data_IF_686247101286
#
_entry.id   IF_686247101286
#
_cell.length_a   1.000
_cell.length_b   1.000
_cell.length_c   1.000
_cell.angle_alpha   90.00
_cell.angle_beta   90.00
_cell.angle_gamma   90.00
#
_symmetry.space_group_name_H-M   'P 1'
#
loop_
_entity.id
_entity.type
_entity.pdbx_description
1 polymer ?
#
# COMPACT_ATOMS: atom_id res chain seq x y z
N UNK A 1 23.61 -4.37 -1.11
CA UNK A 1 22.71 -3.78 0.30
C UNK A 1 21.96 -4.80 0.96
N UNK A 2 22.10 -5.58 2.24
CA UNK A 2 21.01 -6.43 2.74
C UNK A 2 19.84 -5.42 3.08
N UNK A 3 18.81 -5.94 2.05
CA UNK A 3 17.10 -6.10 2.25
C UNK A 3 16.69 -6.22 3.79
N UNK A 4 17.47 -7.11 4.88
CA UNK A 4 16.72 -7.61 5.90
C UNK A 4 16.54 -6.80 6.50
N UNK A 5 17.46 -5.32 6.88
CA UNK A 5 17.51 -4.31 7.44
C UNK A 5 15.53 -3.76 7.56
N UNK A 6 14.80 -3.73 6.30
CA UNK A 6 13.77 -3.09 5.97
C UNK A 6 12.95 -4.20 6.95
N UNK A 7 12.99 -5.44 7.40
CA UNK A 7 12.76 -6.94 7.73
C UNK A 7 12.29 -6.79 9.19
N UNK A 8 13.68 -5.98 9.65
CA UNK A 8 13.91 -5.89 11.04
C UNK A 8 13.21 -4.60 11.61
N UNK A 9 12.53 -3.46 11.23
CA UNK A 9 12.36 -2.43 11.77
C UNK A 9 11.08 -1.95 11.27
N UNK A 10 10.11 -1.03 12.16
CA UNK A 10 8.96 -0.81 12.10
C UNK A 10 8.86 0.30 10.90
N UNK A 11 7.71 -0.12 10.22
CA UNK A 11 6.98 0.03 8.90
C UNK A 11 6.53 1.62 9.20
N UNK A 12 7.71 2.75 8.60
CA UNK A 12 7.67 3.85 8.98
C UNK A 12 6.20 4.86 8.36
N UNK A 13 5.28 4.45 7.47
CA UNK A 13 3.98 5.16 6.57
C UNK A 13 3.20 4.62 7.66
N UNK A 14 3.28 2.84 8.50
CA UNK A 14 1.97 2.57 9.64
C UNK A 14 1.90 3.54 11.00
N UNK A 15 1.48 4.06 10.93
CA UNK A 15 0.89 4.68 12.63
C UNK A 15 -0.52 4.06 12.94
N UNK A 16 -0.88 4.23 13.70
CA UNK A 16 -2.32 3.60 14.74
C UNK A 16 -3.29 4.40 14.20
N UNK A 17 -4.33 4.20 13.10
CA UNK A 17 -5.10 4.96 12.36
C UNK A 17 -6.32 3.61 12.58
N UNK A 18 -7.33 5.16 13.34
CA UNK A 18 -8.45 4.08 13.54
C UNK A 18 -9.64 3.78 12.61
N UNK A 19 -9.44 4.43 11.52
CA UNK A 19 -10.10 3.86 9.79
C UNK A 19 -9.15 3.95 8.86
N UNK A 20 -8.59 5.02 8.51
CA UNK A 20 -7.51 5.13 7.46
C UNK A 20 -6.22 4.59 8.15
N UNK A 21 -5.49 4.08 7.46
CA UNK A 21 -4.42 3.27 8.09
C UNK A 21 -3.54 3.91 6.80
N UNK A 22 -3.18 4.23 5.79
CA UNK A 22 -2.44 4.94 5.17
C UNK A 22 -3.36 5.75 4.09
N UNK A 23 -2.29 6.94 3.57
CA UNK A 23 -2.79 7.65 2.13
C UNK A 23 -1.66 7.29 1.32
N UNK A 24 -1.96 7.13 0.01
CA UNK A 24 -1.17 6.77 -1.54
C UNK A 24 -1.22 7.95 -2.01
N UNK A 25 -0.32 8.36 -2.81
CA UNK A 25 0.11 9.10 -4.52
C UNK A 25 0.81 8.78 -5.34
N UNK A 26 0.44 8.21 -6.45
CA UNK A 26 1.36 7.82 -7.49
C UNK A 26 0.86 8.58 -8.44
N UNK A 27 2.42 8.79 -9.17
CA UNK A 27 2.53 9.55 -10.51
C UNK A 27 2.90 8.93 -11.65
N UNK A 28 2.36 8.81 -13.49
CA UNK A 28 3.07 7.80 -14.29
C UNK A 28 3.56 8.92 -14.87
N UNK A 29 5.09 8.54 -15.36
CA UNK A 29 5.36 9.37 -16.44
C UNK A 29 6.22 8.78 -16.91
N UNK A 30 6.54 9.25 -18.72
CA UNK A 30 7.68 8.43 -19.52
C UNK A 30 8.17 9.59 -20.43
N UNK A 31 9.44 9.68 -21.09
CA UNK A 31 10.04 10.29 -21.60
C UNK A 31 9.80 10.31 -23.24
N UNK A 32 9.89 11.79 -23.63
CA UNK A 32 9.18 11.93 -24.86
C UNK A 32 10.30 10.81 -26.29
N UNK A 33 9.67 10.60 -26.81
CA UNK A 33 10.21 9.66 -28.37
C UNK A 33 11.23 8.04 -27.74
N UNK A 34 10.73 7.59 -26.70
CA UNK A 34 11.32 6.53 -26.10
C UNK A 34 10.14 5.81 -26.05
N UNK A 35 10.57 4.34 -26.55
CA UNK A 35 9.38 2.98 -26.31
C UNK A 35 8.79 3.13 -25.33
N UNK A 36 7.72 2.44 -24.60
CA UNK A 36 7.05 2.28 -23.75
C UNK A 36 8.01 0.77 -23.15
N UNK A 37 7.58 0.85 -21.85
CA UNK A 37 8.73 -0.17 -20.96
C UNK A 37 8.07 -1.83 -21.84
N UNK A 38 6.71 -1.88 -22.34
CA UNK A 38 6.40 -3.56 -22.79
C UNK A 38 6.88 -3.54 -24.19
N UNK A 39 7.21 -2.03 -24.68
CA UNK A 39 7.82 -2.16 -26.19
C UNK A 39 9.31 -2.04 -26.38
N UNK A 40 9.88 -1.54 -25.44
CA UNK A 40 11.07 -1.16 -25.19
C UNK A 40 12.07 -2.50 -25.21
N UNK A 41 13.62 -2.39 -25.89
CA UNK A 41 14.50 -3.16 -25.44
C UNK A 41 15.04 -3.22 -24.13
N UNK A 42 15.90 -4.33 -24.28
CA UNK A 42 16.78 -4.45 -23.08
C UNK A 42 18.04 -2.72 -22.96
N UNK A 43 18.52 -2.71 -24.12
CA UNK A 43 19.09 -1.32 -23.86
C UNK A 43 18.39 -0.39 -23.89
N UNK A 44 17.32 0.25 -23.96
CA UNK A 44 16.32 1.40 -24.19
C UNK A 44 16.26 1.08 -22.19
N UNK A 45 15.64 0.11 -21.93
CA UNK A 45 15.63 -0.08 -20.89
C UNK A 45 16.33 0.30 -19.45
N UNK A 46 18.14 -0.01 -20.11
CA UNK A 46 19.07 0.44 -19.03
C UNK A 46 18.90 1.83 -19.03
N UNK A 47 18.88 2.53 -20.41
CA UNK A 47 19.06 4.09 -20.72
C UNK A 47 17.94 4.87 -19.73
N UNK A 48 16.82 4.32 -19.71
CA UNK A 48 15.55 4.85 -18.82
C UNK A 48 16.14 4.81 -17.68
N UNK A 49 16.46 3.63 -17.10
CA UNK A 49 16.96 3.46 -15.89
C UNK A 49 18.02 4.57 -14.98
N UNK A 50 19.50 4.47 -16.36
CA UNK A 50 20.31 5.24 -15.80
C UNK A 50 20.28 6.44 -15.65
N UNK A 51 19.44 7.34 -16.91
CA UNK A 51 18.21 8.65 -17.27
C UNK A 51 18.27 9.55 -15.87
N UNK A 52 17.20 8.48 -14.92
CA UNK A 52 16.95 8.97 -13.80
C UNK A 52 18.25 8.64 -12.90
N UNK A 53 18.98 8.08 -12.78
CA UNK A 53 19.80 7.65 -11.44
C UNK A 53 20.65 8.82 -11.61
N UNK A 54 20.86 9.31 -13.16
CA UNK A 54 21.88 10.65 -12.80
C UNK A 54 21.17 12.06 -12.68
N UNK A 55 20.05 12.08 -12.78
CA UNK A 55 19.84 13.42 -11.73
C UNK A 55 18.81 13.31 -10.58
N UNK A 56 18.88 12.06 -10.28
CA UNK A 56 18.40 11.65 -8.47
C UNK A 56 19.45 12.61 -7.70
N UNK A 57 20.75 13.15 -7.56
CA UNK A 57 21.07 13.76 -6.98
C UNK A 57 21.32 14.95 -6.87
N UNK A 58 20.78 15.55 -7.89
CA UNK A 58 20.09 17.12 -7.93
C UNK A 58 18.55 17.06 -7.98
N UNK A 59 17.79 16.32 -7.50
CA UNK A 59 16.58 16.52 -6.96
C UNK A 59 16.43 16.58 -4.99
N UNK A 60 16.14 17.53 -4.74
CA UNK A 60 16.38 17.84 -3.14
C UNK A 60 15.76 16.56 -2.43
N UNK A 61 14.61 16.34 -2.74
CA UNK A 61 13.41 15.34 -1.33
C UNK A 61 14.69 13.92 -1.96
N UNK A 62 15.04 13.44 -3.08
CA UNK A 62 15.61 12.32 -3.42
C UNK A 62 16.98 11.94 -3.06
N UNK A 63 17.74 13.22 -2.31
CA UNK A 63 19.11 13.01 -2.09
C UNK A 63 19.26 12.43 -1.05
N UNK A 64 19.98 11.54 -1.19
CA UNK A 64 20.24 9.92 -0.54
C UNK A 64 19.66 8.59 -0.50
N UNK A 65 18.78 9.05 -1.60
CA UNK A 65 18.17 7.80 -1.67
C UNK A 65 18.91 6.36 -2.46
N UNK A 66 17.74 5.10 -2.07
CA UNK A 66 18.99 4.49 -2.46
C UNK A 66 18.76 3.72 -4.07
N UNK A 67 19.59 3.35 -4.53
CA UNK A 67 19.04 3.03 -5.79
C UNK A 67 19.06 1.24 -6.20
N UNK A 68 18.18 0.88 -6.54
CA UNK A 68 17.89 -0.99 -6.88
C UNK A 68 18.15 -1.10 -7.82
N UNK A 69 18.67 -2.11 -8.91
CA UNK A 69 18.66 -2.68 -9.61
C UNK A 69 17.60 -3.98 -9.24
N UNK A 70 16.21 -4.27 -9.81
CA UNK A 70 15.43 -4.97 -9.25
C UNK A 70 15.66 -6.85 -9.59
N UNK A 71 16.53 -6.71 -10.83
CA UNK A 71 16.83 -8.08 -11.06
C UNK A 71 18.90 -9.00 -10.06
N UNK A 72 18.89 -7.47 -9.57
CA UNK A 72 20.25 -8.48 -8.44
C UNK A 72 19.58 -9.06 -7.57
N UNK A 73 18.31 -8.87 -7.13
CA UNK A 73 17.84 -9.53 -5.52
C UNK A 73 16.58 -10.62 -6.29
N UNK A 74 16.58 -11.21 -5.74
CA UNK A 74 15.96 -12.83 -5.33
C UNK A 74 14.34 -12.83 -5.13
N UNK A 75 13.60 -13.92 -5.19
CA UNK A 75 12.25 -13.28 -5.47
C UNK A 75 11.57 -12.96 -4.24
N UNK A 76 12.60 -13.32 -2.94
CA UNK A 76 12.09 -12.94 -1.33
C UNK A 76 12.40 -11.67 -1.12
N UNK A 77 13.89 -11.24 -1.48
CA UNK A 77 13.81 -9.54 -1.54
C UNK A 77 13.13 -9.08 -2.12
N UNK A 78 12.42 -9.37 -3.94
CA UNK A 78 11.45 -8.73 -4.29
C UNK A 78 10.08 -8.34 -3.86
N UNK A 79 10.04 -9.52 -2.78
CA UNK A 79 8.30 -9.97 -2.36
C UNK A 79 8.80 -8.93 -0.92
N UNK A 80 9.50 -8.94 -0.50
CA UNK A 80 9.68 -7.94 1.16
C UNK A 80 9.17 -6.57 0.17
N UNK A 81 9.78 -6.39 -0.64
CA UNK A 81 9.82 -4.67 -1.19
C UNK A 81 8.77 -4.57 -1.71
N UNK A 82 7.27 -5.48 -2.65
CA UNK A 82 6.26 -5.52 -2.31
C UNK A 82 5.48 -5.35 -1.16
N UNK A 83 5.79 -6.14 -0.56
CA UNK A 83 5.02 -6.08 1.48
C UNK A 83 5.41 -4.94 1.97
N UNK A 84 5.95 -4.47 1.86
CA UNK A 84 7.09 -2.96 2.41
C UNK A 84 6.11 -2.19 1.62
N UNK A 85 5.05 -1.96 0.43
CA UNK A 85 4.45 -1.07 -0.35
C UNK A 85 5.71 -0.12 -1.17
N UNK A 86 7.24 -0.34 -1.55
CA UNK A 86 7.89 0.25 -2.48
C UNK A 86 7.98 -0.31 -3.85
N UNK A 87 7.60 -1.37 -3.94
CA UNK A 87 7.26 -1.56 -5.08
C UNK A 87 5.69 -1.99 -5.59
N UNK A 88 5.32 -2.38 -6.85
CA UNK A 88 4.05 -3.11 -6.99
C UNK A 88 4.14 -4.40 -6.93
N UNK A 89 3.09 -5.51 -7.02
CA UNK A 89 3.09 -6.63 -7.56
C UNK A 89 3.66 -7.41 -8.46
N UNK A 90 3.13 -6.35 -9.81
CA UNK A 90 4.12 -6.60 -11.35
C UNK A 90 5.13 -6.64 -11.04
N UNK A 91 6.15 -5.53 -10.20
CA UNK A 91 7.62 -5.66 -10.49
C UNK A 91 8.07 -6.51 -9.59
N UNK A 92 7.17 -7.24 -8.47
CA UNK A 92 7.91 -7.90 -7.69
C UNK A 92 7.88 -9.27 -8.37
N UNK A 93 7.09 -9.90 -9.48
CA UNK A 93 7.36 -11.23 -9.94
C UNK A 93 7.80 -11.01 -11.53
N UNK A 94 7.92 -9.57 -11.48
CA UNK A 94 8.26 -9.95 -13.15
C UNK A 94 10.08 -10.13 -13.35
N UNK A 95 10.11 -11.17 -14.54
CA UNK A 95 11.14 -11.80 -14.60
C UNK A 95 11.44 -11.47 -15.93
N UNK A 96 11.23 -10.41 -16.88
CA UNK A 96 12.28 -9.96 -17.75
C UNK A 96 12.28 -8.59 -17.86
N UNK A 97 13.27 -7.66 -18.87
CA UNK A 97 13.91 -6.22 -18.69
C UNK A 97 14.30 -6.03 -17.57
N UNK A 98 14.66 -4.71 -17.27
CA UNK A 98 15.53 -3.78 -16.94
C UNK A 98 14.28 -3.03 -15.19
N UNK A 99 14.01 -3.65 -14.37
CA UNK A 99 13.23 -2.69 -13.73
C UNK A 99 14.07 -2.46 -12.20
N UNK A 100 13.60 -1.32 -11.78
CA UNK A 100 14.61 -0.51 -11.08
C UNK A 100 13.87 0.10 -9.93
N UNK A 101 14.25 0.37 -8.34
CA UNK A 101 13.57 1.63 -7.65
C UNK A 101 14.25 2.27 -7.43
N UNK A 102 14.24 3.37 -6.81
CA UNK A 102 14.71 4.42 -6.67
C UNK A 102 13.33 4.60 -4.88
N UNK A 103 14.32 4.71 -3.52
CA UNK A 103 13.49 5.05 -2.44
C UNK A 103 14.19 5.86 -1.74
N UNK A 104 13.33 6.28 -0.49
CA UNK A 104 14.26 7.36 0.48
C UNK A 104 14.38 6.09 1.74
N UNK A 105 15.14 5.78 2.75
CA UNK A 105 14.93 5.56 4.00
C UNK A 105 14.04 5.54 4.84
N UNK A 106 13.19 6.56 4.66
CA UNK A 106 12.50 7.08 5.22
C UNK A 106 10.93 6.24 4.75
N UNK A 107 11.01 5.80 3.46
CA UNK A 107 10.22 4.91 2.67
C UNK A 107 8.66 5.86 2.18
N UNK A 108 8.76 6.84 2.70
CA UNK A 108 7.55 7.33 2.02
C UNK A 108 7.59 7.68 0.94
N UNK A 109 8.66 7.89 -0.29
CA UNK A 109 8.65 8.16 -1.39
C UNK A 109 9.78 7.40 -1.96
N UNK A 110 9.29 6.48 -2.84
CA UNK A 110 9.31 5.48 -4.23
C UNK A 110 9.30 6.04 -5.30
N UNK A 111 10.45 5.57 -6.72
CA UNK A 111 9.78 5.68 -7.72
C UNK A 111 10.50 4.00 -8.31
N UNK A 112 9.50 3.53 -8.86
CA UNK A 112 9.29 2.53 -9.78
C UNK A 112 10.10 2.97 -11.29
N UNK A 113 10.89 1.92 -11.48
CA UNK A 113 11.42 2.04 -12.86
C UNK A 113 11.29 0.85 -13.88
N UNK A 114 10.58 1.58 -15.00
CA UNK A 114 10.23 0.28 -16.04
C UNK A 114 9.11 -0.80 -15.71
N UNK A 115 8.45 -0.37 -14.86
CA UNK A 115 6.90 -0.74 -15.24
C UNK A 115 5.79 -1.26 -15.94
N UNK A 116 4.75 -0.70 -16.48
CA UNK A 116 4.01 -0.37 -16.97
C UNK A 116 4.47 0.88 -17.91
N UNK A 117 4.87 1.64 -17.13
CA UNK A 117 5.00 3.43 -17.99
C UNK A 117 7.03 3.12 -17.15
N UNK A 118 7.68 4.36 -18.10
CA UNK A 118 9.07 4.46 -17.18
C UNK A 118 9.13 4.56 -15.54
N UNK A 119 8.64 5.75 -14.98
CA UNK A 119 8.49 6.35 -14.17
C UNK A 119 7.41 6.21 -13.56
N UNK A 120 7.19 5.66 -12.36
CA UNK A 120 6.01 5.40 -11.26
C UNK A 120 6.60 6.32 -10.21
N UNK A 121 6.13 7.42 -9.82
CA UNK A 121 6.74 8.31 -8.36
C UNK A 121 5.77 7.56 -7.49
N UNK A 122 5.85 7.38 -6.18
CA UNK A 122 5.16 7.27 -5.26
C UNK A 122 5.45 7.91 -4.01
N UNK A 123 4.64 8.40 -3.00
CA UNK A 123 4.66 8.56 -2.29
C UNK A 123 3.56 8.09 -1.29
N UNK A 124 3.82 7.44 0.41
CA UNK A 124 2.83 6.94 1.38
C UNK A 124 3.12 7.19 2.40
N UNK A 125 2.28 7.47 3.01
CA UNK A 125 2.10 8.05 4.42
C UNK A 125 0.45 7.48 5.79
N UNK A 126 0.94 8.16 6.91
CA UNK A 126 -0.03 7.25 7.65
C UNK A 126 -1.11 8.08 7.40
N UNK A 127 -2.25 7.38 8.05
CA UNK A 127 -3.68 7.90 7.77
C UNK A 127 -4.34 8.53 6.61
N UNK A 128 -4.89 9.94 6.76
CA UNK A 128 -5.22 10.74 6.02
C UNK A 128 -4.87 11.92 5.54
N UNK A 129 -3.03 12.08 5.18
CA UNK A 129 -2.24 12.65 4.88
C UNK A 129 -2.38 13.28 3.24
N UNK A 130 -2.86 12.98 2.64
CA UNK A 130 -2.82 13.90 0.87
C UNK A 130 -2.91 14.87 0.47
N UNK A 131 -3.01 15.57 1.03
CA UNK A 131 -2.62 17.46 0.81
C UNK A 131 -1.16 17.28 1.18
N UNK A 132 -0.53 17.55 2.28
CA UNK A 132 1.08 16.92 2.27
C UNK A 132 1.89 16.41 1.91
N UNK A 133 1.09 14.98 1.07
CA UNK A 133 2.12 14.23 0.35
C UNK A 133 1.77 14.78 -1.10
N UNK A 134 0.79 15.56 -1.35
CA UNK A 134 0.92 16.07 -2.61
C UNK A 134 2.05 17.11 -2.82
N UNK A 135 2.15 17.83 -1.76
CA UNK A 135 3.19 19.06 -1.83
C UNK A 135 4.40 19.02 -2.34
N UNK A 136 4.46 17.47 -1.67
CA UNK A 136 6.05 16.79 -1.57
C UNK A 136 6.31 16.28 -2.87
N UNK A 137 5.10 15.01 -3.67
CA UNK A 137 5.35 14.44 -4.51
C UNK A 137 5.04 15.44 -5.76
N UNK A 138 4.53 16.49 -6.03
CA UNK A 138 4.40 17.57 -7.21
C UNK A 138 6.05 18.04 -6.86
N UNK A 139 6.55 18.47 -6.36
CA UNK A 139 7.71 19.19 -6.03
C UNK A 139 9.14 18.06 -6.61
N UNK A 140 8.77 16.67 -6.23
CA UNK A 140 9.85 15.88 -6.84
C UNK A 140 9.31 16.26 -8.41
N UNK A 141 8.22 15.65 -8.57
CA UNK A 141 7.74 15.52 -10.23
C UNK A 141 7.92 16.89 -10.76
N UNK A 142 7.81 18.07 -10.24
CA UNK A 142 8.49 19.35 -10.74
C UNK A 142 10.00 19.02 -11.19
N UNK A 143 10.48 18.96 -10.33
CA UNK A 143 12.12 18.68 -10.10
C UNK A 143 12.24 18.16 -11.29
N UNK A 144 12.30 16.37 -11.58
CA UNK A 144 12.37 15.55 -12.43
C UNK A 144 11.82 16.38 -13.75
N UNK A 145 10.57 16.67 -14.34
CA UNK A 145 10.03 16.58 -15.26
C UNK A 145 11.03 18.07 -16.16
N UNK A 146 11.73 18.98 -14.91
CA UNK A 146 12.10 19.83 -15.31
C UNK A 146 13.85 19.57 -16.57
N UNK A 147 14.36 18.35 -16.04
CA UNK A 147 15.36 17.83 -15.97
C UNK A 147 15.26 16.89 -17.26
N UNK A 148 14.13 15.66 -16.72
CA UNK A 148 13.46 14.68 -18.12
C UNK A 148 13.18 15.21 -19.22
N UNK A 149 12.04 16.59 -19.12
CA UNK A 149 10.46 16.85 -19.99
C UNK A 149 9.87 15.52 -20.70
N UNK A 150 8.80 15.20 -19.59
CA UNK A 150 7.92 14.04 -18.86
C UNK A 150 7.24 14.33 -20.55
N UNK A 151 7.11 13.12 -21.07
CA UNK A 151 5.86 13.28 -22.19
C UNK A 151 4.75 13.64 -22.06
N UNK A 152 4.25 14.76 -22.37
CA UNK A 152 3.27 15.52 -22.61
C UNK A 152 2.54 15.77 -23.76
N UNK A 153 1.07 15.43 -23.81
CA UNK A 153 0.51 15.69 -25.38
C UNK A 153 -0.75 17.14 -24.74
N UNK A 154 -0.88 18.24 -25.34
CA UNK A 154 -2.02 19.68 -25.09
C UNK A 154 -3.07 18.52 -24.70
N UNK A 155 -3.65 18.02 -25.35
CA UNK A 155 -5.33 17.25 -25.33
C UNK A 155 -5.45 15.93 -24.13
N UNK A 156 -4.26 15.36 -24.38
CA UNK A 156 -4.61 14.24 -23.94
C UNK A 156 -3.50 14.22 -21.85
N UNK A 157 -2.80 14.79 -21.83
CA UNK A 157 -1.81 15.26 -20.65
C UNK A 157 -0.71 14.05 -20.42
N UNK A 158 -0.19 13.93 -19.73
CA UNK A 158 0.86 12.82 -19.75
C UNK A 158 0.89 11.63 -20.42
N UNK A 159 1.55 11.00 -21.36
CA UNK A 159 1.40 9.77 -22.16
C UNK A 159 1.95 9.34 -21.29
N UNK A 160 1.25 7.66 -21.49
CA UNK A 160 1.16 6.39 -20.66
C UNK A 160 0.34 5.52 -21.61
N UNK A 161 0.79 3.93 -21.02
CA UNK A 161 0.87 2.91 -21.47
C UNK A 161 -0.75 2.31 -20.82
N UNK A 162 -0.96 2.98 -19.84
CA UNK A 162 -1.73 2.74 -19.61
C UNK A 162 -3.23 3.34 -19.57
N UNK A 163 -4.31 3.17 -19.78
CA UNK A 163 -5.73 3.90 -20.26
C UNK A 163 -6.13 4.34 -19.01
N UNK A 164 -6.12 3.69 -17.88
CA UNK A 164 -6.43 4.32 -16.39
C UNK A 164 -5.75 5.48 -16.33
N UNK A 165 -4.41 5.58 -16.71
CA UNK A 165 -3.34 6.67 -16.01
C UNK A 165 -3.80 7.85 -17.03
N UNK A 166 -4.47 7.58 -18.13
CA UNK A 166 -4.52 9.17 -19.13
C UNK A 166 -4.81 10.61 -18.44
N UNK A 167 -4.36 11.16 -18.70
CA UNK A 167 -4.11 13.25 -18.36
C UNK A 167 -3.51 13.12 -17.42
N UNK A 168 -3.53 12.98 -15.93
CA UNK A 168 -3.21 13.54 -14.66
C UNK A 168 -1.95 12.32 -14.80
N UNK A 169 -1.88 11.44 -14.83
CA UNK A 169 -1.10 10.61 -14.60
C UNK A 169 -1.43 10.02 -12.84
N UNK A 170 -2.35 10.58 -12.49
CA UNK A 170 -2.64 10.72 -10.84
C UNK A 170 -3.14 9.41 -10.36
N UNK A 171 -2.87 8.27 -10.00
CA UNK A 171 -3.79 7.59 -9.25
C UNK A 171 -3.15 7.71 -7.10
N UNK A 172 -4.57 8.54 -6.41
CA UNK A 172 -4.76 8.53 -5.16
C UNK A 172 -5.37 7.54 -5.00
N UNK A 173 -5.03 7.11 -3.11
CA UNK A 173 -5.60 6.16 -2.79
C UNK A 173 -5.33 5.95 -1.27
N UNK A 174 -6.56 5.44 -0.36
CA UNK A 174 -5.94 5.40 0.72
C UNK A 174 -6.38 3.59 1.04
N UNK A 175 -5.49 2.92 2.26
CA UNK A 175 -5.87 1.84 2.89
C UNK A 175 -6.61 1.56 4.29
N UNK A 176 -8.13 1.37 4.15
CA UNK A 176 -9.17 1.99 4.96
C UNK A 176 -9.33 0.35 5.96
N UNK A 177 -9.57 0.61 7.09
CA UNK A 177 -10.40 -0.28 7.55
C UNK A 177 -11.52 -0.54 8.31
N UNK A 178 -12.46 -1.22 7.21
CA UNK A 178 -14.09 -1.10 7.52
C UNK A 178 -14.57 -2.20 7.99
N UNK A 179 -14.68 -2.41 9.57
CA UNK A 179 -15.38 -4.40 10.01
C UNK A 179 -16.60 -4.05 10.10
N UNK A 180 -16.91 -2.82 10.57
CA UNK A 180 -18.15 -2.23 10.36
C UNK A 180 -19.51 -2.33 9.48
N UNK A 181 -18.82 -1.60 8.69
CA UNK A 181 -19.39 -2.10 7.20
C UNK A 181 -19.58 -3.27 6.84
N UNK A 182 -18.70 -4.61 6.96
CA UNK A 182 -18.32 -5.72 6.46
C UNK A 182 -19.20 -6.68 7.32
N UNK A 183 -19.24 -6.46 8.57
CA UNK A 183 -20.10 -6.79 9.57
C UNK A 183 -21.54 -6.97 9.49
N UNK A 184 -21.84 -5.41 8.93
CA UNK A 184 -23.67 -5.28 8.90
C UNK A 184 -23.83 -5.39 7.33
N UNK A 185 -23.24 -5.79 6.17
CA UNK A 185 -23.71 -6.91 4.60
C UNK A 185 -23.75 -5.51 4.17
N UNK A 186 -23.02 -3.90 4.37
CA UNK A 186 -23.34 -2.54 4.01
C UNK A 186 -22.32 -2.47 3.17
N UNK A 187 -21.13 -3.30 2.78
CA UNK A 187 -19.90 -3.27 1.87
C UNK A 187 -20.17 -3.31 0.58
N UNK A 188 -21.44 -4.11 0.22
CA UNK A 188 -21.88 -4.04 -1.19
C UNK A 188 -22.40 -2.69 -1.63
N UNK A 189 -23.02 -2.10 -0.70
CA UNK A 189 -24.11 -1.11 -1.30
C UNK A 189 -22.74 -0.06 -0.82
N UNK A 190 -21.81 0.27 -0.01
CA UNK A 190 -20.79 1.06 0.06
C UNK A 190 -20.30 1.38 -1.48
N UNK A 191 -19.47 -0.02 -2.06
CA UNK A 191 -19.18 -0.28 -3.16
C UNK A 191 -19.44 0.32 -4.78
N UNK A 192 -20.90 0.08 -4.59
CA UNK A 192 -21.76 0.30 -5.11
C UNK A 192 -22.01 1.77 -5.32
N UNK A 193 -22.19 2.85 -4.45
CA UNK A 193 -22.32 3.94 -4.39
C UNK A 193 -20.46 4.62 -4.79
N UNK A 194 -19.66 4.28 -4.46
CA UNK A 194 -18.55 5.14 -4.42
C UNK A 194 -18.07 4.73 -6.24
N UNK A 195 -18.80 3.42 -6.57
CA UNK A 195 -18.64 3.26 -8.21
C UNK A 195 -19.45 4.31 -9.11
N UNK A 196 -20.63 4.91 -8.36
CA UNK A 196 -21.21 5.56 -8.86
C UNK A 196 -21.06 7.53 -8.99
N UNK A 197 -19.38 7.36 -8.23
CA UNK A 197 -18.92 8.45 -7.85
C UNK A 197 -17.39 8.60 -8.39
N UNK A 198 -17.10 7.32 -9.47
CA UNK A 198 -16.05 7.14 -10.25
C UNK A 198 -14.78 6.57 -9.08
N UNK A 199 -15.60 6.08 -8.17
CA UNK A 199 -14.18 5.50 -7.07
C UNK A 199 -14.00 3.94 -6.83
N UNK A 200 -13.27 3.36 -7.40
CA UNK A 200 -12.79 2.15 -7.10
C UNK A 200 -12.38 1.54 -5.68
N UNK A 201 -12.80 0.63 -5.46
CA UNK A 201 -12.43 -0.46 -3.96
C UNK A 201 -11.63 -1.62 -4.12
N UNK A 202 -11.22 -1.63 -3.66
CA UNK A 202 -9.86 -3.19 -3.79
C UNK A 202 -9.42 -3.59 -2.95
N UNK A 203 -9.42 -4.97 -2.79
CA UNK A 203 -8.64 -5.86 -1.81
C UNK A 203 -7.16 -5.14 -1.29
N UNK A 204 -6.35 -5.83 -0.24
CA UNK A 204 -5.26 -5.47 0.43
C UNK A 204 -4.31 -5.58 -0.49
N UNK A 205 -3.47 -5.82 -1.57
CA UNK A 205 -2.67 -6.14 -2.48
C UNK A 205 -3.22 -5.11 -3.71
N UNK A 206 -4.52 -4.71 -3.32
CA UNK A 206 -4.84 -3.45 -4.93
C UNK A 206 -5.29 -4.41 -6.13
N UNK A 207 -5.27 -4.20 -7.48
CA UNK A 207 -6.06 -4.94 -8.39
C UNK A 207 -6.21 -6.23 -8.91
N UNK A 208 -7.78 -7.02 -8.29
CA UNK A 208 -7.97 -8.58 -8.49
C UNK A 208 -7.49 -9.45 -7.28
N UNK A 209 -7.03 -8.08 -6.28
CA UNK A 209 -7.21 -9.12 -4.64
C UNK A 209 -8.20 -8.87 -4.34
N UNK A 210 -8.73 -9.93 -3.35
CA UNK A 210 -9.83 -9.79 -2.11
C UNK A 210 -9.32 -9.29 -1.00
N UNK A 211 -10.31 -8.58 -0.12
CA UNK A 211 -10.23 -8.07 1.12
C UNK A 211 -9.75 -9.01 2.27
N UNK A 212 -8.40 -8.43 2.81
CA UNK A 212 -7.93 -9.27 3.80
C UNK A 212 -8.46 -8.52 5.36
N UNK A 213 -8.97 -9.41 6.00
CA UNK A 213 -9.22 -9.13 7.33
C UNK A 213 -10.51 -7.25 7.64
N UNK A 214 -11.09 -6.95 6.64
CA UNK A 214 -11.69 -6.30 6.54
C UNK A 214 -11.46 -4.62 6.29
N UNK A 215 -10.28 -5.12 5.75
CA UNK A 215 -9.44 -3.94 4.71
C UNK A 215 -9.29 -3.60 3.51
N UNK A 216 -9.71 -2.28 2.96
CA UNK A 216 -10.23 -2.17 1.71
C UNK A 216 -8.77 -1.16 1.25
N UNK A 217 -8.80 -1.25 -0.01
CA UNK A 217 -8.29 -0.18 -0.96
C UNK A 217 -9.10 0.77 -1.49
N UNK A 218 -9.30 2.14 -1.52
CA UNK A 218 -10.53 2.84 -2.31
C UNK A 218 -9.33 4.04 -3.03
N UNK A 219 -9.89 3.98 -4.57
CA UNK A 219 -9.09 4.90 -5.51
C UNK A 219 -9.59 5.48 -6.32
N UNK A 220 -9.23 7.21 -6.94
CA UNK A 220 -9.96 7.53 -7.89
C UNK A 220 -9.97 6.87 -9.50
N UNK A 221 -10.88 6.88 -9.75
CA UNK A 221 -10.86 6.26 -11.09
C UNK A 221 -10.89 7.57 -12.29
N UNK A 222 -11.20 8.88 -11.64
CA UNK A 222 -11.05 9.71 -12.76
C UNK A 222 -9.45 10.46 -12.99
N UNK A 223 -9.17 10.36 -14.20
CA UNK A 223 -7.55 10.87 -14.29
C UNK A 223 -7.50 11.99 -15.28
N UNK A 224 -8.69 11.95 -16.30
CA UNK A 224 -8.40 12.84 -17.36
C UNK A 224 -9.37 13.83 -17.42
N UNK A 225 -9.59 15.43 -17.49
CA UNK A 225 -10.49 16.16 -17.46
C UNK A 225 -10.60 17.45 -16.31
N UNK A 226 -9.63 16.58 -15.17
CA UNK A 226 -9.77 17.25 -13.99
C UNK A 226 -8.08 17.98 -13.82
N UNK A 227 -8.47 18.73 -13.05
CA UNK A 227 -6.44 18.86 -12.02
C UNK A 227 -6.27 17.77 -11.21
N UNK A 228 -4.95 17.44 -10.64
CA UNK A 228 -4.48 16.90 -9.63
C UNK A 228 -5.07 17.24 -8.31
N UNK A 229 -5.33 18.72 -8.16
CA UNK A 229 -5.47 19.46 -6.58
C UNK A 229 -7.08 19.30 -6.98
N UNK A 230 -8.54 19.02 -7.95
CA UNK A 230 -9.31 18.87 -8.07
C UNK A 230 -9.97 17.25 -7.58
N UNK A 231 -8.86 16.23 -8.31
CA UNK A 231 -9.05 14.78 -7.41
C UNK A 231 -8.83 14.96 -6.54
N UNK A 232 -7.92 14.98 -5.61
CA UNK A 232 -7.68 14.90 -4.64
C UNK A 232 -8.31 15.52 -3.29
N UNK A 233 -8.77 16.63 -3.56
CA UNK A 233 -10.38 17.11 -2.84
C UNK A 233 -11.24 16.51 -3.23
N UNK A 234 -11.61 16.09 -3.92
CA UNK A 234 -13.02 15.62 -4.48
C UNK A 234 -12.56 14.05 -3.52
N UNK A 235 -11.55 13.60 -3.47
CA UNK A 235 -11.17 12.24 -3.40
C UNK A 235 -11.41 12.34 -1.30
N UNK A 236 -10.24 13.34 -0.96
CA UNK A 236 -10.39 13.15 0.42
C UNK A 236 -11.86 13.85 0.91
N UNK A 237 -13.39 14.41 0.01
CA UNK A 237 -14.45 14.28 0.89
C UNK A 237 -15.24 12.66 0.59
N UNK A 238 -14.92 12.22 -0.16
CA UNK A 238 -15.18 11.13 -0.11
C UNK A 238 -14.50 9.76 0.67
N UNK A 239 -13.40 9.90 1.17
CA UNK A 239 -13.19 9.36 2.14
C UNK A 239 -13.39 9.69 3.27
N UNK A 240 -13.64 11.10 3.55
CA UNK A 240 -14.07 11.50 4.63
C UNK A 240 -16.20 11.09 5.17
N UNK A 241 -16.50 10.75 4.01
CA UNK A 241 -17.67 10.43 3.80
C UNK A 241 -17.96 8.68 4.22
N UNK A 242 -16.61 7.71 3.78
CA UNK A 242 -16.35 6.36 4.18
C UNK A 242 -16.66 6.40 5.80
N UNK A 243 -15.60 7.38 5.91
CA UNK A 243 -14.99 6.99 7.80
C UNK A 243 -16.16 7.43 8.40
N UNK A 244 -17.31 8.35 7.95
CA UNK A 244 -18.31 8.55 8.97
C UNK A 244 -19.22 7.48 9.01
N UNK A 245 -19.58 7.10 7.69
CA UNK A 245 -20.35 5.62 7.65
C UNK A 245 -19.92 4.34 8.22
N UNK A 246 -18.45 4.09 8.51
CA UNK A 246 -17.92 3.21 9.47
C UNK A 246 -18.05 3.43 11.00
N UNK A 247 -18.13 4.90 10.98
CA UNK A 247 -18.31 5.44 12.34
C UNK A 247 -19.97 5.04 12.99
N UNK A 248 -20.58 5.06 11.97
CA UNK A 248 -22.52 4.89 12.43
C UNK A 248 -22.75 3.33 12.39
N UNK A 249 -21.50 2.91 11.90
CA UNK A 249 -21.92 1.34 11.81
C UNK A 249 -21.22 0.76 12.94
N UNK A 250 -20.03 1.18 13.78
CA UNK A 250 -19.53 0.58 14.57
C UNK A 250 -20.43 1.23 16.10
N UNK A 251 -21.11 2.12 15.63
CA UNK A 251 -22.07 3.12 16.96
C UNK A 251 -22.88 1.56 17.17
N UNK A 252 -23.46 1.14 15.86
CA UNK A 252 -24.42 0.21 15.92
C UNK A 252 -24.39 -0.63 16.94
N UNK A 253 -23.12 -1.03 16.56
CA UNK A 253 -22.77 -2.58 17.11
C UNK A 253 -22.23 -3.04 18.19
N UNK A 254 -22.38 -1.38 18.83
CA UNK A 254 -22.16 -1.28 20.14
C UNK A 254 -23.46 -1.45 21.43
N UNK A 255 -25.08 -1.94 20.14
CA UNK A 255 -25.98 -1.51 20.64
C UNK A 255 -26.15 -3.20 21.13
N UNK A 256 -26.70 -3.50 22.32
CA UNK A 256 -26.81 -4.04 23.45
C UNK A 256 -26.82 -5.70 22.87
N UNK A 257 -27.84 -5.71 22.10
CA UNK A 257 -27.75 -7.29 21.26
C UNK A 257 -27.02 -7.63 20.36
N UNK A 258 -26.38 -6.99 20.02
CA UNK A 258 -25.43 -6.91 18.89
C UNK A 258 -23.74 -7.42 19.63
N UNK A 259 -23.47 -6.41 20.78
CA UNK A 259 -22.38 -6.50 21.91
C UNK A 259 -22.16 -7.58 22.00
N UNK A 260 -22.91 -8.22 22.44
CA UNK A 260 -22.53 -9.68 22.97
C UNK A 260 -21.48 -10.79 21.56
N UNK A 261 -22.37 -10.56 20.92
CA UNK A 261 -21.86 -11.55 19.66
C UNK A 261 -20.47 -11.05 19.21
N UNK A 262 -20.10 -9.59 19.25
CA UNK A 262 -18.51 -9.08 18.96
C UNK A 262 -18.04 -9.19 20.38
N UNK A 263 -18.34 -9.38 21.15
CA UNK A 263 -17.30 -9.55 22.62
C UNK A 263 -16.87 -11.20 21.85
N UNK A 264 -17.71 -11.54 21.89
CA UNK A 264 -17.16 -13.28 21.57
C UNK A 264 -16.51 -13.36 20.44
N UNK A 265 -16.58 -12.81 19.18
CA UNK A 265 -15.42 -12.65 18.21
C UNK A 265 -14.14 -12.42 18.75
N UNK A 266 -14.23 -11.64 19.11
CA UNK A 266 -12.85 -10.34 19.47
C UNK A 266 -12.57 -11.80 20.53
N UNK A 267 -12.84 -12.26 21.56
CA UNK A 267 -12.38 -12.96 22.82
C UNK A 267 -11.68 -14.26 22.28
N UNK A 268 -12.73 -14.68 21.08
CA UNK A 268 -11.75 -15.77 20.00
C UNK A 268 -10.40 -15.62 19.10
N UNK A 269 -10.69 -14.78 18.63
CA UNK A 269 -9.49 -14.09 17.74
C UNK A 269 -8.52 -13.71 18.85
N UNK A 270 -8.97 -13.34 19.95
CA UNK A 270 -7.46 -13.37 21.37
C UNK A 270 -7.16 -14.21 21.21
N UNK A 271 -8.09 -15.45 21.71
CA UNK A 271 -7.82 -16.78 22.23
C UNK A 271 -6.51 -17.53 21.28
N UNK A 272 -7.16 -17.48 19.93
CA UNK A 272 -6.64 -18.11 18.79
C UNK A 272 -5.14 -17.18 18.58
N UNK A 273 -5.04 -16.00 18.12
CA UNK A 273 -3.49 -15.32 18.29
C UNK A 273 -2.76 -15.71 19.37
N UNK A 274 -3.41 -15.84 20.78
CA UNK A 274 -2.93 -16.07 22.18
C UNK A 274 -1.64 -17.55 22.10
N UNK A 275 -2.47 -18.34 21.54
CA UNK A 275 -2.05 -19.91 21.54
C UNK A 275 -1.54 -20.23 20.34
N UNK A 276 -2.27 -20.46 19.53
CA UNK A 276 -2.15 -21.04 18.06
C UNK A 276 -0.59 -21.19 17.96
N UNK A 277 -0.29 -22.42 17.45
CA UNK A 277 0.98 -22.81 17.32
C UNK A 277 1.33 -22.79 15.35
N UNK A 278 -0.10 -22.62 14.75
CA UNK A 278 -0.07 -22.32 13.21
C UNK A 278 -0.90 -21.65 12.76
N UNK A 279 -0.97 -20.81 12.31
CA UNK A 279 -2.18 -19.85 11.79
C UNK A 279 -1.69 -19.29 10.19
N UNK A 280 -2.42 -19.42 8.97
CA UNK A 280 -2.29 -18.94 7.87
C UNK A 280 -2.18 -17.06 7.73
N UNK A 281 -1.83 -16.95 6.97
CA UNK A 281 -1.94 -15.51 6.96
C UNK A 281 -3.49 -14.52 6.86
N UNK A 282 -4.58 -15.04 6.08
CA UNK A 282 -5.70 -14.99 5.93
C UNK A 282 -6.44 -14.75 7.08
N UNK A 283 -6.27 -16.14 7.96
CA UNK A 283 -6.66 -16.54 8.93
C UNK A 283 -5.72 -15.05 10.21
N UNK A 284 -5.00 -15.20 10.08
CA UNK A 284 -3.84 -14.22 11.29
C UNK A 284 -4.82 -12.96 10.64
N UNK A 285 -4.38 -12.10 9.62
CA UNK A 285 -5.01 -10.74 9.33
C UNK A 285 -6.63 -10.63 9.98
N UNK A 286 -7.42 -11.35 9.68
CA UNK A 286 -8.67 -11.11 10.34
C UNK A 286 -8.63 -11.53 11.82
N UNK A 287 -7.83 -12.14 12.29
CA UNK A 287 -8.16 -12.20 14.23
C UNK A 287 -6.88 -10.68 14.42
N UNK A 288 -5.93 -10.36 13.87
CA UNK A 288 -5.42 -8.68 14.40
C UNK A 288 -6.42 -7.63 13.99
N UNK A 289 -7.16 -7.60 12.86
CA UNK A 289 -8.27 -6.94 12.92
C UNK A 289 -9.78 -6.84 13.47
N UNK A 290 -9.87 -8.17 14.12
CA UNK A 290 -10.77 -7.77 15.40
C UNK A 290 -10.25 -7.50 16.59
N UNK A 291 -8.82 -7.73 16.86
CA UNK A 291 -8.42 -7.17 17.91
C UNK A 291 -8.27 -5.91 17.73
N UNK A 292 -7.89 -5.60 16.63
CA UNK A 292 -7.70 -3.54 16.09
C UNK A 292 -9.16 -3.05 16.72
N UNK A 293 -10.45 -3.72 15.93
CA UNK A 293 -11.56 -3.05 16.37
C UNK A 293 -11.80 -3.51 17.87
N UNK A 294 -11.16 -4.07 18.77
CA UNK A 294 -11.39 -4.27 19.53
C UNK A 294 -11.22 -2.99 21.23
N UNK A 295 -9.41 -2.62 20.02
CA UNK A 295 -9.12 -1.52 20.63
C UNK A 295 -10.25 -0.08 20.65
N UNK A 296 -10.45 0.06 19.21
CA UNK A 296 -11.29 0.91 18.69
C UNK A 296 -12.50 1.18 19.54
N UNK A 297 -13.18 -0.10 19.94
CA UNK A 297 -14.82 -0.15 20.56
C UNK A 297 -14.09 -0.41 22.13
N UNK A 298 -13.27 -0.21 22.66
CA UNK A 298 -12.74 -0.31 24.01
C UNK A 298 -13.18 -1.39 24.42
N UNK A 299 -13.19 -2.35 24.35
CA UNK A 299 -13.06 -3.68 24.93
C UNK A 299 -12.06 -4.04 25.61
N UNK A 300 -11.41 -4.30 26.59
CA UNK A 300 -10.41 -4.14 27.33
C UNK A 300 -9.81 -5.98 27.04
N UNK A 301 -8.92 -6.17 26.72
CA UNK A 301 -7.86 -7.03 26.66
C UNK A 301 -6.47 -6.85 26.81
N UNK A 302 -6.14 -8.10 27.21
CA UNK A 302 -4.48 -7.51 27.33
C UNK A 302 -3.42 -7.88 25.94
N UNK A 303 -2.60 -7.17 25.27
CA UNK A 303 -1.89 -6.91 24.08
C UNK A 303 -1.10 -6.18 23.95
N UNK A 304 -0.32 -6.01 23.39
CA UNK A 304 0.40 -4.43 22.87
C UNK A 304 -0.16 -4.21 21.19
N UNK A 305 -1.14 -2.96 21.82
CA UNK A 305 -1.80 -2.03 20.56
C UNK A 305 -0.84 -1.89 19.69
N UNK A 306 0.15 -1.51 20.01
CA UNK A 306 0.67 -0.45 19.04
C UNK A 306 1.49 -1.54 17.68
N UNK A 307 1.29 -2.92 18.31
CA UNK A 307 2.33 -3.87 17.57
C UNK A 307 1.02 -4.79 16.10
N UNK A 308 -0.44 -3.82 16.05
CA UNK A 308 -1.19 -4.53 15.44
C UNK A 308 -1.41 -4.25 13.95
N UNK A 309 -0.91 -2.73 13.62
CA UNK A 309 -0.85 -2.24 12.66
C UNK A 309 0.38 -2.65 11.61
N UNK A 310 1.35 -2.60 12.63
CA UNK A 310 2.87 -3.58 12.05
C UNK A 310 2.70 -4.72 11.82
N UNK A 311 1.80 -5.91 12.49
CA UNK A 311 1.95 -7.01 12.63
C UNK A 311 1.26 -7.50 11.03
N UNK A 312 0.09 -7.09 10.63
CA UNK A 312 -0.64 -7.18 9.59
C UNK A 312 0.23 -7.44 8.44
N UNK A 313 1.28 -6.36 8.20
CA UNK A 313 2.66 -6.26 7.36
C UNK A 313 3.67 -6.64 7.28
N UNK A 314 3.79 -7.40 8.73
CA UNK A 314 5.07 -8.03 8.97
C UNK A 314 5.18 -9.25 8.88
N UNK A 315 3.94 -10.08 8.88
CA UNK A 315 3.48 -11.53 9.21
C UNK A 315 3.21 -12.41 7.83
N UNK A 316 3.62 -11.34 6.87
CA UNK A 316 3.69 -12.01 5.06
C UNK A 316 5.10 -12.38 4.92
N UNK A 317 4.86 -13.71 3.83
CA UNK A 317 5.52 -14.40 3.58
C UNK A 317 6.97 -14.31 3.25
N UNK A 318 7.26 -13.02 2.54
CA UNK A 318 8.33 -11.96 2.24
C UNK A 318 9.23 -11.42 3.50
N UNK A 319 8.18 -10.72 4.64
CA UNK A 319 8.93 -10.52 5.51
C UNK A 319 9.46 -12.25 6.69
N UNK A 320 8.37 -12.98 6.76
CA UNK A 320 8.82 -13.67 7.59
C UNK A 320 10.01 -14.67 7.14
N UNK A 321 10.25 -14.91 5.90
CA UNK A 321 11.32 -15.28 5.46
C UNK A 321 12.99 -14.51 5.97
N UNK A 322 13.00 -13.58 5.30
CA UNK A 322 13.50 -12.56 5.78
C UNK A 322 14.39 -12.40 7.00
N UNK A 323 12.94 -12.42 8.11
CA UNK A 323 13.35 -12.69 9.52
C UNK A 323 13.62 -13.86 9.62
N UNK A 324 13.37 -15.08 9.18
CA UNK A 324 14.06 -16.37 9.86
C UNK A 324 15.65 -16.54 8.97
N UNK A 325 15.73 -15.60 8.36
CA UNK A 325 17.08 -15.22 7.16
C UNK A 325 16.93 -17.10 6.64
N UNK A 326 15.99 -17.65 6.11
CA UNK A 326 16.07 -18.61 5.14
C UNK A 326 14.72 -18.82 4.84
N UNK A 327 15.03 -19.27 3.59
CA UNK A 327 13.20 -20.40 2.93
C UNK A 327 12.76 -21.24 3.09
N UNK A 328 11.24 -20.60 3.55
CA UNK A 328 9.91 -21.58 4.21
C UNK A 328 9.16 -21.92 3.71
N UNK A 329 8.66 -23.20 3.47
CA UNK A 329 7.63 -23.78 2.77
C UNK A 329 6.14 -23.16 3.46
N UNK A 330 4.94 -23.66 3.36
CA UNK A 330 4.02 -22.56 3.44
C UNK A 330 3.73 -23.17 5.25
N UNK A 331 3.46 -24.39 5.23
CA UNK A 331 3.45 -25.14 7.03
C UNK A 331 4.40 -23.90 8.25
N UNK A 332 6.12 -24.30 7.21
CA UNK A 332 7.07 -23.18 8.01
C UNK A 332 7.04 -21.81 8.26
N UNK A 333 6.05 -21.26 7.09
CA UNK A 333 5.83 -20.10 7.32
C UNK A 333 4.25 -19.70 8.38
N UNK A 334 3.59 -20.72 8.44
CA UNK A 334 2.37 -20.78 9.11
C UNK A 334 2.90 -20.61 10.93
N UNK A 335 3.86 -21.60 10.98
CA UNK A 335 4.45 -21.94 12.83
C UNK A 335 5.22 -20.69 12.47
N UNK A 336 6.12 -20.28 11.86
CA UNK A 336 6.56 -18.94 12.48
C UNK A 336 5.85 -17.27 12.32
N UNK A 337 4.66 -17.78 11.77
CA UNK A 337 3.71 -16.43 11.93
C UNK A 337 3.43 -16.23 13.21
N UNK A 338 2.70 -17.45 13.47
CA UNK A 338 1.95 -17.71 14.83
C UNK A 338 2.84 -17.16 16.24
N UNK A 339 4.18 -18.28 15.81
CA UNK A 339 5.24 -17.78 16.93
C UNK A 339 5.32 -15.92 17.27
N UNK A 340 5.36 -15.31 15.78
CA UNK A 340 5.94 -13.84 15.95
C UNK A 340 4.64 -13.13 16.66
N UNK A 341 3.81 -13.46 16.21
CA UNK A 341 2.11 -12.73 16.50
C UNK A 341 2.33 -12.76 18.00
N UNK A 342 2.90 -14.25 18.87
CA UNK A 342 2.44 -14.41 20.24
C UNK A 342 3.75 -13.57 20.59
N UNK A 343 4.90 -13.64 20.14
CA UNK A 343 5.96 -13.22 20.77
C UNK A 343 6.15 -11.75 20.54
N UNK A 344 5.46 -10.59 19.82
CA UNK A 344 5.38 -9.27 19.87
C UNK A 344 3.90 -8.72 20.20
N UNK A 345 3.00 -9.85 20.63
CA UNK A 345 1.87 -9.44 20.80
C UNK A 345 1.48 -9.66 22.48
N UNK A 346 1.59 -10.39 23.18
CA UNK A 346 1.39 -10.84 24.31
C UNK A 346 2.53 -11.48 25.45
N UNK A 347 3.59 -10.86 24.75
CA UNK A 347 4.94 -11.18 25.35
C UNK A 347 5.83 -9.92 25.02
#
# INVERSE_FOLDING_TARGET
MKLNTLAMHKIPWIEHGEIVISSRIRLARNIPGVQFPSKADKSTQVNVFDTLVAVIPEVAELRNAQVLRLNDFDKIDRRLLMERHLISHELAVKTNGEPGLVYKNTEEVSIMINEEDHYRLQIITPELSLKKSWETLSKIDDELNAKLNFSFHKRFGYLTACPTNVGTGIRVSCLLHLPALAMTENIDKLVNGLTKVNVSVRGFYGEGSQPLGDIFQISNSVTLGKTENEIIESFIKVIHTVSKYEQEAREKLLQKEARHKIEDRIHRAYGILSYAKTIDSEEAILHLTSLKLANELNIELNFDKDQIDQLIFIIQPGHLQQIQNSELNSQQRDIARADIIRKRLFH
#
